data_IF_130643077851
#
_entry.id   IF_130643077851
#
_cell.length_a   1.000
_cell.length_b   1.000
_cell.length_c   1.000
_cell.angle_alpha   90.00
_cell.angle_beta   90.00
_cell.angle_gamma   90.00
#
_symmetry.space_group_name_H-M   'P 1'
#
loop_
_entity.id
_entity.type
_entity.pdbx_description
1 polymer ?
#
# COMPACT_ATOMS: atom_id res chain seq x y z
N UNK A 1 -32.92 25.07 31.23
CA UNK A 1 -31.31 24.99 31.07
C UNK A 1 -30.95 23.58 30.11
N UNK A 2 -30.80 23.55 29.19
CA UNK A 2 -30.17 22.61 28.30
C UNK A 2 -29.16 22.74 27.21
N UNK A 3 -27.95 21.95 27.40
CA UNK A 3 -26.79 23.00 26.48
C UNK A 3 -26.62 22.16 25.61
N UNK A 4 -27.03 22.79 24.28
CA UNK A 4 -27.22 22.43 23.23
C UNK A 4 -25.49 22.23 22.66
N UNK A 5 -24.72 20.87 23.12
CA UNK A 5 -23.72 20.17 22.56
C UNK A 5 -23.44 20.14 20.96
N UNK A 6 -22.81 21.20 20.71
CA UNK A 6 -22.40 21.98 19.61
C UNK A 6 -21.39 20.69 19.37
N UNK A 7 -21.55 19.75 18.22
CA UNK A 7 -20.40 18.40 17.81
C UNK A 7 -19.88 19.59 16.71
N UNK A 8 -18.49 19.07 16.65
CA UNK A 8 -17.54 19.65 15.69
C UNK A 8 -17.79 19.67 14.40
N UNK A 9 -18.26 20.66 13.26
CA UNK A 9 -18.50 20.16 11.65
C UNK A 9 -17.50 19.29 11.72
N UNK A 10 -17.31 18.01 10.91
CA UNK A 10 -16.32 17.41 10.30
C UNK A 10 -16.62 18.05 8.85
N UNK A 11 -15.70 18.49 7.86
CA UNK A 11 -16.03 19.20 7.02
C UNK A 11 -16.19 18.15 5.45
N UNK A 12 -17.70 17.94 5.54
CA UNK A 12 -18.70 17.72 4.24
C UNK A 12 -17.39 17.73 2.87
N UNK A 13 -16.58 17.01 2.69
CA UNK A 13 -15.63 17.41 1.07
C UNK A 13 -17.01 17.36 0.52
N UNK A 14 -17.94 18.62 -0.54
CA UNK A 14 -19.22 19.10 -0.88
C UNK A 14 -18.23 18.35 -2.53
N UNK A 15 -19.35 17.34 -2.70
CA UNK A 15 -18.69 16.22 -3.93
C UNK A 15 -19.69 17.02 -5.00
N UNK A 16 -19.03 17.74 -6.25
CA UNK A 16 -19.59 17.97 -7.25
C UNK A 16 -19.79 16.51 -8.10
N UNK A 17 -20.33 16.57 -9.35
CA UNK A 17 -20.89 15.29 -9.74
C UNK A 17 -19.22 14.92 -10.74
N UNK A 18 -18.37 13.93 -10.17
CA UNK A 18 -17.65 14.16 -10.42
C UNK A 18 -16.85 12.27 -10.22
N UNK A 19 -15.42 11.93 -10.03
CA UNK A 19 -15.04 10.97 -9.93
C UNK A 19 -14.59 11.41 -7.61
N UNK A 20 -15.12 11.30 -6.86
CA UNK A 20 -14.53 12.06 -5.42
C UNK A 20 -13.90 10.99 -5.13
N UNK A 21 -13.85 10.25 -5.13
CA UNK A 21 -12.54 9.13 -4.98
C UNK A 21 -10.82 9.78 -5.40
N UNK A 22 -11.16 9.97 -7.16
CA UNK A 22 -10.20 10.79 -8.10
C UNK A 22 -9.95 11.60 -7.73
N UNK A 23 -10.73 12.76 -6.69
CA UNK A 23 -10.10 14.15 -6.56
C UNK A 23 -9.41 13.64 -4.72
N UNK A 24 -10.10 12.94 -3.93
CA UNK A 24 -8.99 12.70 -3.18
C UNK A 24 -7.70 11.97 -3.62
N UNK A 25 -7.69 11.14 -4.21
CA UNK A 25 -6.00 10.83 -4.87
C UNK A 25 -5.23 11.59 -5.24
N UNK A 26 -6.06 12.79 -6.02
CA UNK A 26 -5.15 13.98 -6.49
C UNK A 26 -4.68 14.32 -5.45
N UNK A 27 -5.33 15.01 -4.60
CA UNK A 27 -5.56 15.35 -3.10
C UNK A 27 -4.31 15.01 -2.39
N UNK A 28 -4.23 13.78 -2.02
CA UNK A 28 -3.00 12.93 -1.27
C UNK A 28 -2.04 12.84 -1.82
N UNK A 29 -2.28 12.99 -3.21
CA UNK A 29 -1.06 13.20 -4.07
C UNK A 29 -0.24 14.46 -3.96
N UNK A 30 -1.10 15.32 -3.97
CA UNK A 30 -0.23 16.74 -3.84
C UNK A 30 0.04 16.90 -2.45
N UNK A 31 -0.35 16.16 -0.98
CA UNK A 31 0.39 15.94 -0.45
C UNK A 31 1.55 15.58 -0.29
N UNK A 32 1.55 14.56 -0.78
CA UNK A 32 2.94 14.19 -0.45
C UNK A 32 3.99 14.67 -1.34
N UNK A 33 3.19 15.12 -2.81
CA UNK A 33 4.73 16.21 -3.49
C UNK A 33 5.36 17.55 -2.37
N UNK A 34 4.33 17.78 -1.78
CA UNK A 34 4.81 19.22 -0.77
C UNK A 34 5.83 17.74 0.65
N UNK A 35 5.90 16.52 0.74
CA UNK A 35 6.53 16.36 1.60
C UNK A 35 5.29 16.42 3.07
N UNK A 36 3.78 16.41 2.80
CA UNK A 36 2.72 16.26 3.77
C UNK A 36 2.04 14.82 3.70
N UNK A 37 3.11 13.77 4.15
CA UNK A 37 2.65 12.72 4.33
C UNK A 37 1.60 12.07 5.17
N UNK A 38 1.65 12.73 6.49
CA UNK A 38 0.54 12.00 7.19
C UNK A 38 -0.22 12.79 7.44
N UNK A 39 -0.83 13.86 6.42
CA UNK A 39 -1.64 14.83 5.56
C UNK A 39 -2.74 13.96 4.95
N UNK A 40 -1.56 12.76 3.89
CA UNK A 40 -2.19 12.60 2.90
C UNK A 40 -2.81 10.85 3.30
N UNK A 41 -1.91 9.92 4.32
CA UNK A 41 -2.47 9.20 5.22
C UNK A 41 -3.83 9.58 6.23
N UNK A 42 -3.35 10.74 6.87
CA UNK A 42 -4.69 10.85 7.14
C UNK A 42 -6.38 11.37 6.60
N UNK A 43 -6.11 12.07 5.51
CA UNK A 43 -6.85 12.15 3.92
C UNK A 43 -7.48 10.79 3.97
N UNK A 44 -6.49 10.12 3.42
CA UNK A 44 -6.74 8.71 2.60
C UNK A 44 -7.50 7.64 3.65
N UNK A 45 -7.00 7.88 4.97
CA UNK A 45 -7.82 7.19 6.73
C UNK A 45 -9.31 7.23 6.49
N UNK A 46 -9.71 9.06 6.24
CA UNK A 46 -10.91 9.35 6.06
C UNK A 46 -11.80 8.54 5.19
N UNK A 47 -11.09 9.23 4.05
CA UNK A 47 -11.73 8.75 2.57
C UNK A 47 -12.71 7.09 2.78
N UNK A 48 -11.39 6.35 3.37
CA UNK A 48 -11.99 4.75 3.21
C UNK A 48 -12.59 4.49 4.16
N UNK A 49 -13.48 5.22 5.35
CA UNK A 49 -14.12 5.60 6.22
C UNK A 49 -15.67 5.71 4.92
N UNK A 50 -15.62 6.98 4.28
CA UNK A 50 -16.29 6.91 3.33
C UNK A 50 -16.68 6.11 1.94
N UNK A 51 -15.87 5.35 1.56
CA UNK A 51 -15.27 4.75 0.31
C UNK A 51 -14.59 3.59 0.69
N UNK A 52 -15.31 2.77 1.19
CA UNK A 52 -14.80 1.52 2.06
C UNK A 52 -13.95 1.01 0.66
N UNK A 53 -14.83 -0.06 -0.66
CA UNK A 53 -15.04 -0.78 -1.23
C UNK A 53 -14.06 -0.11 -2.38
N UNK A 54 -13.44 1.00 -2.46
CA UNK A 54 -12.49 1.42 -3.22
C UNK A 54 -11.03 1.25 -3.74
N UNK A 55 -10.84 0.03 -4.40
CA UNK A 55 -9.69 -0.08 -4.34
C UNK A 55 -8.26 0.53 -4.39
N UNK A 56 -8.83 1.94 -5.14
CA UNK A 56 -7.43 2.83 -5.18
C UNK A 56 -6.67 3.73 -4.23
N UNK A 57 -7.81 3.64 -2.97
CA UNK A 57 -7.70 4.87 -1.95
C UNK A 57 -6.97 3.40 -0.97
N UNK A 58 -7.35 2.28 -0.81
CA UNK A 58 -6.36 1.31 -0.35
C UNK A 58 -5.17 1.03 -0.46
N UNK A 59 -4.51 0.66 -1.87
CA UNK A 59 -3.79 1.09 -2.88
C UNK A 59 -2.83 2.12 -2.44
N UNK A 60 -2.96 3.36 -2.97
CA UNK A 60 -2.32 4.51 -2.80
C UNK A 60 -2.03 4.44 -1.23
N UNK A 61 -3.21 4.05 0.11
CA UNK A 61 -2.51 4.02 1.64
C UNK A 61 -1.36 2.75 1.60
N UNK A 62 -1.43 1.92 1.21
CA UNK A 62 -0.40 0.74 1.34
C UNK A 62 0.74 0.91 1.04
N UNK A 63 0.69 1.92 -0.56
CA UNK A 63 2.01 3.04 -0.94
C UNK A 63 3.09 3.42 -0.22
N UNK A 64 1.83 4.55 0.91
CA UNK A 64 2.23 5.53 1.87
C UNK A 64 2.84 5.24 2.80
N UNK A 65 2.35 3.81 3.41
CA UNK A 65 2.93 3.07 4.79
C UNK A 65 3.92 1.83 4.08
N UNK A 66 4.24 1.66 2.78
CA UNK A 66 5.55 1.24 2.54
C UNK A 66 6.53 2.40 2.21
N UNK A 67 6.52 3.35 1.52
CA UNK A 67 7.87 4.67 1.94
C UNK A 67 7.57 5.22 3.29
N UNK A 68 7.02 4.82 4.16
CA UNK A 68 7.51 4.91 5.92
C UNK A 68 8.09 3.88 6.66
N UNK A 69 8.64 2.85 5.61
CA UNK A 69 8.83 1.28 6.01
C UNK A 69 8.07 1.01 7.26
N UNK A 70 6.60 1.35 7.40
CA UNK A 70 5.28 0.46 8.78
C UNK A 70 4.72 -0.31 7.45
N UNK A 71 5.20 -1.69 7.07
CA UNK A 71 5.45 -2.80 6.39
C UNK A 71 4.30 -3.48 6.76
N UNK A 72 3.89 -3.44 8.26
CA UNK A 72 2.56 -4.42 8.22
C UNK A 72 1.18 -3.36 8.21
N UNK A 73 1.26 -2.52 8.72
CA UNK A 73 0.13 -1.67 8.26
C UNK A 73 0.07 -1.19 6.36
N UNK A 74 0.84 -1.05 6.24
CA UNK A 74 0.86 -1.12 4.44
C UNK A 74 0.56 -2.55 3.75
N UNK A 75 0.59 -3.52 4.33
CA UNK A 75 0.57 -4.92 4.38
C UNK A 75 -1.07 -4.55 4.14
N UNK A 76 -1.81 -4.60 5.39
CA UNK A 76 -3.21 -4.54 5.70
C UNK A 76 -3.58 -3.76 4.54
N UNK A 77 -3.23 -2.42 3.76
CA UNK A 77 -3.90 -1.59 2.87
C UNK A 77 -3.85 -2.64 1.70
N UNK A 78 -2.50 -3.11 1.50
CA UNK A 78 -2.60 -3.74 0.13
C UNK A 78 -3.48 -5.02 0.11
N UNK A 79 -3.40 -5.76 1.16
CA UNK A 79 -4.20 -6.90 0.42
C UNK A 79 -6.11 -6.47 0.82
N UNK A 80 -6.20 -5.29 1.51
CA UNK A 80 -7.26 -5.05 1.51
C UNK A 80 -7.83 -4.47 -0.32
N UNK A 81 -6.44 -3.81 -0.85
CA UNK A 81 -6.66 -2.94 -2.74
C UNK A 81 -6.61 -4.66 -3.52
N UNK A 82 -6.10 -5.53 -3.35
CA UNK A 82 -5.91 -6.88 -4.09
C UNK A 82 -7.12 -7.71 -3.71
N UNK A 83 -7.75 -7.52 -2.62
CA UNK A 83 -9.07 -8.40 -2.15
C UNK A 83 -9.83 -7.62 -3.34
N UNK A 84 -9.89 -6.17 -3.21
CA UNK A 84 -10.84 -4.98 -4.40
C UNK A 84 -10.81 -5.16 -5.55
N UNK A 85 -9.62 -5.37 -5.86
CA UNK A 85 -9.16 -5.21 -7.46
C UNK A 85 -8.02 -6.31 -7.64
N UNK A 86 -8.86 -7.94 -7.86
CA UNK A 86 -7.55 -8.60 -8.37
C UNK A 86 -6.34 -8.45 -9.29
N UNK A 87 -6.98 -7.15 -10.34
CA UNK A 87 -5.94 -7.10 -11.21
C UNK A 87 -4.17 -6.85 -10.48
N UNK A 88 -4.52 -5.66 -9.49
CA UNK A 88 -3.35 -5.26 -8.99
C UNK A 88 -2.22 -6.53 -8.19
N UNK A 89 -2.76 -7.98 -8.66
CA UNK A 89 -1.71 -8.87 -7.62
C UNK A 89 -0.89 -8.98 -8.95
N UNK A 90 -0.72 -8.15 -10.13
CA UNK A 90 0.03 -8.22 -11.58
C UNK A 90 0.63 -7.18 -11.66
N UNK A 91 0.58 -6.04 -10.67
CA UNK A 91 1.04 -4.69 -10.69
C UNK A 91 2.03 -4.70 -10.36
N UNK A 92 2.85 -4.55 -11.35
CA UNK A 92 4.82 -4.30 -11.51
C UNK A 92 5.10 -3.22 -10.31
N UNK A 93 4.11 -2.30 -9.94
CA UNK A 93 4.97 -1.50 -9.16
C UNK A 93 4.41 -2.35 -7.81
N UNK A 94 3.85 -2.54 -7.41
CA UNK A 94 2.93 -3.28 -6.36
C UNK A 94 3.88 -4.07 -5.43
N UNK A 95 3.77 -5.32 -6.79
CA UNK A 95 5.15 -6.38 -6.70
C UNK A 95 6.34 -5.67 -6.25
N UNK A 96 7.17 -4.92 -6.73
CA UNK A 96 8.22 -4.19 -6.42
C UNK A 96 8.64 -3.46 -5.19
N UNK A 97 7.38 -2.99 -4.41
CA UNK A 97 7.14 -2.28 -3.72
C UNK A 97 7.10 -3.57 -2.36
N UNK A 98 6.83 -4.58 -2.19
CA UNK A 98 6.56 -5.43 -1.55
C UNK A 98 7.67 -6.33 -1.69
N UNK A 99 8.49 -6.24 -2.53
CA UNK A 99 9.77 -7.09 -2.70
C UNK A 99 10.40 -6.72 -1.98
N UNK A 100 10.63 -5.34 -2.13
CA UNK A 100 11.92 -4.47 -1.67
C UNK A 100 11.87 -4.35 0.18
N UNK A 101 10.55 -4.52 0.41
CA UNK A 101 10.02 -4.67 1.81
C UNK A 101 10.66 -5.50 2.20
N UNK A 102 10.47 -6.90 1.86
CA UNK A 102 10.65 -7.91 2.02
C UNK A 102 12.38 -8.65 2.13
N UNK A 103 13.15 -8.10 0.92
CA UNK A 103 14.40 -8.21 0.83
C UNK A 103 15.42 -7.06 1.65
N UNK A 104 14.37 -5.82 2.09
CA UNK A 104 14.81 -4.53 3.04
C UNK A 104 14.76 -5.08 4.79
N UNK A 105 14.17 -5.99 4.88
CA UNK A 105 14.06 -5.90 6.74
C UNK A 105 15.17 -7.40 7.31
N UNK A 106 15.54 -6.43 8.19
CA UNK A 106 16.64 -6.88 8.91
C UNK A 106 16.30 -8.34 9.26
N UNK A 107 15.57 -9.15 9.14
CA UNK A 107 15.13 -10.06 9.26
C UNK A 107 14.23 -10.79 8.96
N UNK A 108 13.73 -12.02 8.36
CA UNK A 108 12.67 -12.69 7.67
C UNK A 108 11.71 -11.71 8.40
N UNK A 109 10.60 -11.75 7.09
CA UNK A 109 9.57 -11.29 7.60
C UNK A 109 8.39 -11.74 7.02
N UNK A 110 7.67 -12.84 7.78
CA UNK A 110 7.27 -14.19 6.95
C UNK A 110 5.43 -13.51 6.73
N UNK A 111 4.74 -12.08 7.36
CA UNK A 111 3.77 -11.78 6.58
C UNK A 111 4.31 -11.05 5.15
N UNK A 112 5.30 -10.46 4.82
CA UNK A 112 6.12 -10.09 3.29
C UNK A 112 5.71 -11.17 2.29
N UNK A 113 6.46 -12.54 3.36
CA UNK A 113 6.78 -13.53 2.53
C UNK A 113 5.48 -14.59 2.02
N UNK A 114 5.17 -13.80 2.53
CA UNK A 114 3.33 -15.10 2.88
C UNK A 114 2.54 -14.26 2.07
N UNK A 115 2.47 -12.70 1.43
CA UNK A 115 2.06 -12.18 0.34
C UNK A 115 2.45 -12.09 -0.73
N UNK A 116 3.80 -12.09 -0.89
CA UNK A 116 4.21 -12.29 -2.28
C UNK A 116 4.01 -13.82 -3.06
N UNK A 117 3.76 -14.85 -1.61
CA UNK A 117 3.32 -16.14 -2.38
C UNK A 117 2.13 -16.50 -2.41
N UNK A 118 1.45 -15.90 -1.83
CA UNK A 118 -0.21 -16.04 -1.29
C UNK A 118 -1.19 -15.57 -2.35
N UNK A 119 -0.72 -13.69 -2.12
CA UNK A 119 -1.60 -12.66 -2.82
C UNK A 119 -0.85 -12.65 -3.85
N UNK A 120 0.03 -12.19 -4.13
CA UNK A 120 0.86 -12.14 -5.68
C UNK A 120 0.68 -13.35 -6.68
N UNK A 121 1.43 -14.41 -5.69
CA UNK A 121 1.58 -15.30 -6.20
C UNK A 121 2.47 -15.35 -7.44
N UNK A 122 2.00 -16.58 -8.65
CA UNK A 122 3.57 -16.58 -9.84
C UNK A 122 3.89 -15.04 -10.42
N UNK A 123 3.17 -14.38 -10.61
CA UNK A 123 3.22 -13.08 -10.89
C UNK A 123 5.10 -12.33 -10.00
N UNK A 124 5.02 -12.92 -8.76
CA UNK A 124 6.08 -12.76 -8.09
C UNK A 124 7.80 -12.81 -8.55
N UNK A 125 7.62 -14.22 -8.89
CA UNK A 125 8.97 -15.17 -9.76
C UNK A 125 10.02 -14.31 -10.65
N UNK A 126 9.35 -13.51 -12.03
CA UNK A 126 10.16 -12.58 -12.45
C UNK A 126 10.83 -11.71 -11.87
N UNK A 127 10.28 -11.03 -10.24
CA UNK A 127 11.29 -10.07 -9.60
C UNK A 127 11.88 -10.67 -8.77
N UNK A 128 11.48 -12.14 -8.24
CA UNK A 128 12.80 -12.76 -7.61
C UNK A 128 13.45 -13.05 -7.76
N UNK A 129 13.45 -14.04 -9.43
CA UNK A 129 14.34 -14.03 -9.87
C UNK A 129 15.85 -12.89 -10.36
N UNK A 130 15.28 -11.64 -11.12
CA UNK A 130 16.11 -10.81 -11.31
C UNK A 130 16.41 -10.06 -9.70
N UNK A 131 16.13 -10.33 -8.45
CA UNK A 131 16.51 -9.52 -7.31
C UNK A 131 17.76 -10.55 -7.14
N UNK A 132 17.41 -11.88 -7.00
CA UNK A 132 18.50 -12.69 -6.87
C UNK A 132 19.72 -13.17 -7.95
N UNK A 133 19.44 -12.49 -8.93
CA UNK A 133 20.67 -12.78 -9.96
C UNK A 133 21.55 -11.20 -10.14
N UNK A 134 20.23 -10.26 -9.67
CA UNK A 134 21.57 -9.32 -10.17
C UNK A 134 21.55 -8.21 -9.27
N UNK A 135 20.56 -8.13 -8.44
CA UNK A 135 20.50 -7.20 -6.64
C UNK A 135 22.05 -7.29 -6.67
N UNK A 136 22.63 -5.90 -6.15
CA UNK A 136 24.33 -5.39 -6.10
C UNK A 136 24.44 -5.94 -4.66
N UNK A 137 23.50 -6.10 -3.58
CA UNK A 137 23.92 -6.62 -2.27
C UNK A 137 23.56 -8.11 -1.55
N UNK A 138 24.68 -8.66 -1.38
CA UNK A 138 24.73 -10.42 -1.77
C UNK A 138 23.68 -10.96 -0.88
N UNK A 139 23.11 -10.15 0.36
CA UNK A 139 22.51 -10.52 1.39
C UNK A 139 20.78 -10.69 0.75
N UNK A 140 21.09 -9.66 0.24
CA UNK A 140 19.17 -9.47 -0.62
C UNK A 140 19.22 -10.57 -2.11
N UNK A 141 20.31 -10.33 -2.57
CA UNK A 141 19.93 -11.40 -3.54
C UNK A 141 20.11 -13.02 -3.00
N UNK A 142 20.19 -13.46 -2.00
CA UNK A 142 20.16 -14.63 -1.19
C UNK A 142 19.06 -14.84 -0.57
N UNK A 143 18.40 -13.85 -0.04
CA UNK A 143 16.95 -13.50 0.60
C UNK A 143 16.01 -13.89 -0.44
N UNK A 144 16.03 -13.42 -1.62
CA UNK A 144 15.09 -13.67 -2.91
C UNK A 144 15.40 -14.82 -3.25
N UNK A 145 16.34 -15.62 -3.72
CA UNK A 145 17.09 -16.84 -3.89
C UNK A 145 16.68 -17.82 -3.00
N UNK A 146 15.99 -17.76 -1.80
CA UNK A 146 15.78 -18.59 -1.04
C UNK A 146 14.47 -18.48 -0.91
N UNK A 147 13.59 -17.52 -0.84
CA UNK A 147 12.24 -17.45 -1.46
C UNK A 147 11.91 -17.82 -2.67
N UNK A 148 12.59 -18.16 -3.91
CA UNK A 148 12.18 -18.52 -5.35
C UNK A 148 12.43 -20.01 -4.98
N UNK A 149 12.54 -20.86 -3.69
CA UNK A 149 12.20 -22.46 -3.88
C UNK A 149 10.43 -22.32 -3.08
N UNK A 150 9.76 -21.74 -3.14
CA UNK A 150 8.50 -21.85 -2.44
C UNK A 150 7.63 -21.91 -3.50
N UNK A 151 7.96 -21.06 -4.75
CA UNK A 151 7.14 -20.85 -6.23
C UNK A 151 7.35 -22.32 -7.14
#
# INVERSE_FOLDING_TARGET
ADAGVVRPENPEIAMEPGDPVGDVLSRANQFVANGRREAAIDLLTSARKTFPDDARLASLAGKLFFDKLWWTDGLRHLKDAVRLDPQLKSDPDLIKMVLRGFITTPRYDAPLASFLRTQIGEAAKPYLEDTAKNHPNASKRSRAASELKHY
#
